data_IF_630007880687
#
_entry.id   IF_630007880687
#
_cell.length_a   1.000
_cell.length_b   1.000
_cell.length_c   1.000
_cell.angle_alpha   90.00
_cell.angle_beta   90.00
_cell.angle_gamma   90.00
#
_symmetry.space_group_name_H-M   'P 1'
#
loop_
_entity.id
_entity.type
_entity.pdbx_description
1 polymer ?
#
# COMPACT_ATOMS: atom_id res chain seq x y z
N UNK A 1 -35.27 -46.05 -34.06
CA UNK A 1 -35.01 -46.46 -32.48
C UNK A 1 -33.22 -46.64 -32.38
N UNK A 2 -32.84 -46.15 -33.36
CA UNK A 2 -30.98 -46.30 -33.43
C UNK A 2 -30.27 -45.25 -32.53
N UNK A 3 -30.74 -44.55 -32.55
CA UNK A 3 -29.58 -43.43 -31.75
C UNK A 3 -29.51 -43.38 -30.24
N UNK A 4 -30.47 -43.69 -29.41
CA UNK A 4 -30.04 -43.67 -27.98
C UNK A 4 -29.09 -44.73 -27.66
N UNK A 5 -28.89 -45.96 -28.34
CA UNK A 5 -27.40 -46.85 -27.66
C UNK A 5 -25.96 -46.02 -27.87
N UNK A 6 -26.02 -45.48 -29.54
CA UNK A 6 -24.91 -44.35 -29.38
C UNK A 6 -24.27 -43.65 -28.49
N UNK A 7 -25.36 -42.65 -27.94
CA UNK A 7 -25.00 -41.70 -26.60
C UNK A 7 -24.57 -42.19 -25.82
N UNK A 8 -24.97 -43.65 -25.26
CA UNK A 8 -24.78 -44.63 -24.10
C UNK A 8 -23.18 -45.38 -23.88
N UNK A 9 -22.85 -45.48 -24.81
CA UNK A 9 -21.81 -45.89 -25.97
C UNK A 9 -20.64 -44.54 -25.10
N UNK A 10 -21.04 -43.62 -26.16
CA UNK A 10 -20.25 -42.77 -25.97
C UNK A 10 -19.64 -42.18 -24.71
N UNK A 11 -20.73 -42.25 -24.19
CA UNK A 11 -20.69 -41.82 -22.67
C UNK A 11 -19.95 -42.44 -21.84
N UNK A 12 -20.24 -44.08 -21.81
CA UNK A 12 -19.04 -45.10 -21.17
C UNK A 12 -17.81 -44.72 -21.68
N UNK A 13 -17.30 -44.81 -22.94
CA UNK A 13 -16.00 -44.47 -23.26
C UNK A 13 -15.02 -43.18 -22.95
N UNK A 14 -16.16 -41.99 -22.86
CA UNK A 14 -15.28 -40.82 -22.40
C UNK A 14 -15.17 -40.95 -20.88
N UNK A 15 -16.60 -41.93 -19.97
CA UNK A 15 -16.22 -41.84 -18.63
C UNK A 15 -15.18 -42.77 -18.50
N UNK A 16 -14.70 -43.90 -18.93
CA UNK A 16 -13.62 -44.74 -18.90
C UNK A 16 -12.22 -44.11 -19.44
N UNK A 17 -11.87 -42.58 -20.38
CA UNK A 17 -11.12 -41.95 -20.23
C UNK A 17 -10.61 -41.11 -19.18
N UNK A 18 -11.39 -40.80 -18.91
CA UNK A 18 -11.37 -39.22 -17.37
C UNK A 18 -10.95 -40.70 -16.57
N UNK A 19 -11.36 -41.77 -15.75
CA UNK A 19 -11.48 -42.53 -15.08
C UNK A 19 -9.85 -43.13 -15.39
N UNK A 20 -9.28 -43.73 -16.80
CA UNK A 20 -7.90 -43.87 -17.00
C UNK A 20 -7.03 -42.55 -16.35
N UNK A 21 -7.56 -41.37 -16.78
CA UNK A 21 -6.84 -40.36 -17.15
C UNK A 21 -6.57 -39.99 -15.14
N UNK A 22 -7.50 -40.15 -14.61
CA UNK A 22 -7.19 -40.17 -13.40
C UNK A 22 -6.50 -40.88 -12.60
N UNK A 23 -6.07 -42.16 -13.17
CA UNK A 23 -5.39 -43.15 -12.18
C UNK A 23 -4.27 -43.38 -12.62
N UNK A 24 -3.91 -42.31 -14.05
CA UNK A 24 -2.62 -41.91 -14.38
C UNK A 24 -2.08 -40.82 -13.58
N UNK A 25 -2.68 -39.79 -13.32
CA UNK A 25 -2.63 -38.64 -12.61
C UNK A 25 -2.39 -39.26 -11.29
N UNK A 26 -3.01 -40.05 -10.55
CA UNK A 26 -3.24 -40.42 -9.35
C UNK A 26 -1.77 -40.94 -8.72
N UNK A 27 -1.04 -42.07 -9.80
CA UNK A 27 0.17 -42.71 -9.61
C UNK A 27 1.21 -41.60 -10.39
N UNK A 28 0.78 -41.24 -11.13
CA UNK A 28 2.05 -39.97 -11.14
C UNK A 28 2.43 -39.39 -10.09
N UNK A 29 1.83 -38.49 -8.99
CA UNK A 29 1.79 -37.65 -7.88
C UNK A 29 2.11 -38.78 -7.02
N UNK A 30 1.87 -39.63 -6.78
CA UNK A 30 2.32 -40.99 -5.90
C UNK A 30 3.64 -41.09 -6.23
N UNK A 31 4.26 -41.27 -6.62
CA UNK A 31 5.65 -41.23 -7.63
C UNK A 31 6.71 -39.99 -7.21
N UNK A 32 5.70 -38.60 -7.32
CA UNK A 32 6.80 -37.63 -7.10
C UNK A 32 6.59 -37.31 -5.59
N UNK A 33 5.36 -37.87 -4.48
CA UNK A 33 5.44 -37.45 -3.33
C UNK A 33 6.84 -38.08 -2.21
N UNK A 34 7.36 -38.97 -3.02
CA UNK A 34 8.87 -38.82 -1.88
C UNK A 34 9.93 -37.81 -2.07
N UNK A 35 9.73 -37.32 -3.42
CA UNK A 35 10.63 -35.84 -3.95
C UNK A 35 10.42 -34.73 -3.22
N UNK A 36 8.52 -34.41 -3.48
CA UNK A 36 8.20 -33.01 -3.75
C UNK A 36 7.07 -32.83 -2.50
N UNK A 37 6.99 -34.01 -1.58
CA UNK A 37 5.70 -33.89 -0.71
C UNK A 37 6.02 -32.92 0.74
N UNK A 38 7.69 -32.56 0.81
CA UNK A 38 8.20 -31.60 1.89
C UNK A 38 7.68 -30.14 1.10
N UNK A 39 7.79 -29.76 -0.34
CA UNK A 39 7.23 -29.26 -1.48
C UNK A 39 6.32 -28.63 -1.22
N UNK A 40 5.13 -29.86 -1.27
CA UNK A 40 3.64 -30.07 -1.35
C UNK A 40 3.21 -29.30 -0.01
N UNK A 41 4.22 -29.79 1.66
CA UNK A 41 3.41 -29.69 2.58
C UNK A 41 3.60 -28.29 2.92
N UNK A 42 4.74 -27.76 2.27
CA UNK A 42 5.71 -26.30 2.74
C UNK A 42 4.80 -25.30 2.09
N UNK A 43 4.07 -25.34 0.54
CA UNK A 43 3.33 -24.77 -0.23
C UNK A 43 2.34 -24.67 0.38
N UNK A 44 1.88 -25.49 0.98
CA UNK A 44 0.56 -25.24 1.59
C UNK A 44 -0.08 -24.43 2.92
N UNK A 45 1.66 -24.48 3.96
CA UNK A 45 1.39 -23.93 4.88
C UNK A 45 2.03 -22.41 4.73
N UNK A 46 2.60 -22.37 3.75
CA UNK A 46 2.89 -20.54 2.74
C UNK A 46 1.66 -19.94 2.75
N UNK A 47 0.94 -20.97 2.25
CA UNK A 47 -0.65 -20.16 1.54
C UNK A 47 -1.27 -19.75 2.46
N UNK A 48 -1.21 -20.36 3.72
CA UNK A 48 -2.07 -20.52 4.78
C UNK A 48 -1.66 -19.06 5.48
N UNK A 49 -0.44 -19.01 5.88
CA UNK A 49 -0.08 -17.76 6.71
C UNK A 49 -0.13 -16.29 5.88
N UNK A 50 0.66 -16.44 4.66
CA UNK A 50 0.47 -15.42 3.59
C UNK A 50 -1.22 -14.89 3.28
N UNK A 51 -2.23 -16.04 3.36
CA UNK A 51 -3.19 -15.59 3.37
C UNK A 51 -4.31 -15.08 4.19
N UNK A 52 -3.53 -15.63 5.77
CA UNK A 52 -4.26 -14.76 7.42
C UNK A 52 -3.57 -13.35 6.98
N UNK A 53 -2.21 -13.12 6.86
CA UNK A 53 -1.46 -12.01 6.82
C UNK A 53 -1.93 -10.90 6.22
N UNK A 54 -2.26 -11.21 4.68
CA UNK A 54 -3.03 -10.16 3.69
C UNK A 54 -4.29 -9.85 3.75
N UNK A 55 -4.79 -10.59 4.96
CA UNK A 55 -6.11 -10.52 4.87
C UNK A 55 -5.99 -9.45 6.55
N UNK A 56 -5.70 -9.79 7.44
CA UNK A 56 -4.99 -8.60 8.72
C UNK A 56 -4.85 -7.03 7.96
N UNK A 57 -3.66 -7.23 7.00
CA UNK A 57 -3.23 -6.22 6.61
C UNK A 57 -4.24 -5.71 5.76
N UNK A 58 -5.12 -6.13 5.29
CA UNK A 58 -6.28 -5.20 4.38
C UNK A 58 -7.23 -4.63 5.45
N UNK A 59 -7.71 -5.64 6.83
CA UNK A 59 -8.25 -4.39 7.62
C UNK A 59 -7.52 -3.65 8.51
N UNK A 60 -6.08 -3.84 9.04
CA UNK A 60 -5.49 -2.73 9.38
C UNK A 60 -5.72 -1.57 8.84
N UNK A 61 -5.52 -1.58 7.12
CA UNK A 61 -5.08 -0.75 5.94
C UNK A 61 -6.83 0.28 5.89
N UNK A 62 -7.81 -0.88 5.94
CA UNK A 62 -9.40 0.27 5.92
C UNK A 62 -9.17 0.94 7.27
N UNK A 63 -8.50 0.41 8.79
CA UNK A 63 -8.90 0.85 9.80
C UNK A 63 -7.65 2.57 9.84
N UNK A 64 -6.33 2.30 9.28
CA UNK A 64 -5.48 3.42 8.89
C UNK A 64 -6.42 4.98 7.67
N UNK A 65 -7.12 3.80 6.51
CA UNK A 65 -7.73 4.90 5.66
C UNK A 65 -8.86 5.93 6.60
N UNK A 66 -10.00 5.50 7.46
CA UNK A 66 -10.50 5.90 8.62
C UNK A 66 -9.63 7.33 9.42
N UNK A 67 -8.51 6.66 10.16
CA UNK A 67 -7.96 7.22 10.64
C UNK A 67 -7.43 8.63 10.23
N UNK A 68 -6.77 7.98 8.88
CA UNK A 68 -5.57 9.40 8.04
C UNK A 68 -7.07 10.36 7.18
N UNK A 69 -7.77 10.07 7.26
CA UNK A 69 -9.36 10.65 6.35
C UNK A 69 -9.58 11.73 7.92
N UNK A 70 -10.06 10.92 9.32
CA UNK A 70 -10.56 11.52 9.97
C UNK A 70 -9.47 13.03 10.57
N UNK A 71 -7.89 12.62 10.91
CA UNK A 71 -6.57 13.36 10.84
C UNK A 71 -6.84 14.32 10.41
N UNK A 72 -6.90 14.37 8.71
CA UNK A 72 -7.08 15.42 7.82
C UNK A 72 -7.92 16.31 7.86
N UNK A 73 -9.42 16.01 8.31
CA UNK A 73 -10.40 16.71 8.53
C UNK A 73 -10.69 17.32 10.18
N UNK A 74 -9.77 16.66 11.01
CA UNK A 74 -9.27 17.45 12.08
C UNK A 74 -8.48 18.79 11.95
N UNK A 75 -7.34 18.70 10.88
CA UNK A 75 -6.35 19.26 10.45
C UNK A 75 -7.04 20.30 9.96
N UNK A 76 -8.01 20.23 8.87
CA UNK A 76 -8.71 21.38 7.73
C UNK A 76 -9.84 21.99 9.16
N UNK A 77 -10.69 21.58 9.75
CA UNK A 77 -10.94 22.00 10.65
C UNK A 77 -10.50 23.17 11.72
N UNK A 78 -8.97 23.23 11.85
CA UNK A 78 -8.21 24.25 12.65
C UNK A 78 -7.71 24.91 11.35
N UNK A 79 -7.56 24.80 10.27
CA UNK A 79 -6.94 25.24 9.34
C UNK A 79 -7.89 26.48 9.00
N UNK A 80 -7.81 27.83 9.53
CA UNK A 80 -8.22 29.14 9.05
C UNK A 80 -8.10 29.24 7.62
N UNK A 81 -8.61 29.62 7.03
CA UNK A 81 -8.56 29.96 5.14
C UNK A 81 -6.91 30.55 5.07
N UNK A 82 -6.18 30.47 4.81
CA UNK A 82 -4.57 31.04 4.49
C UNK A 82 -4.28 32.19 5.86
N UNK A 83 -2.84 31.36 6.31
CA UNK A 83 -1.72 31.63 6.20
C UNK A 83 -1.01 31.40 6.86
N UNK A 84 -1.31 30.60 7.83
CA UNK A 84 -0.03 30.44 9.19
C UNK A 84 -0.53 29.30 9.82
N UNK A 85 -1.38 28.05 9.88
CA UNK A 85 -0.65 26.43 10.02
C UNK A 85 0.02 26.24 9.30
N UNK A 86 0.56 26.36 7.81
CA UNK A 86 1.25 26.57 6.80
C UNK A 86 2.85 26.17 7.02
N UNK A 87 2.85 27.24 8.82
CA UNK A 87 4.33 27.53 9.29
C UNK A 87 4.61 25.95 10.41
N UNK A 88 3.76 25.53 10.56
CA UNK A 88 4.53 24.12 10.76
C UNK A 88 5.22 23.78 9.95
N UNK A 89 6.50 24.53 9.69
CA UNK A 89 7.07 24.03 8.47
C UNK A 89 7.71 22.75 8.34
N UNK A 90 7.25 22.64 6.78
CA UNK A 90 6.92 20.58 6.88
C UNK A 90 8.30 20.08 7.27
N UNK A 91 8.21 19.38 7.84
CA UNK A 91 9.62 18.60 8.62
C UNK A 91 10.82 18.83 7.85
N UNK A 92 11.03 18.31 6.31
CA UNK A 92 11.64 18.30 5.54
C UNK A 92 11.72 19.69 4.88
N UNK A 93 11.01 20.78 4.93
CA UNK A 93 10.57 22.00 4.30
C UNK A 93 9.92 21.85 2.34
N UNK A 94 9.52 20.54 2.47
CA UNK A 94 8.53 20.15 1.40
C UNK A 94 7.04 19.40 1.70
N UNK A 95 6.33 19.62 0.84
CA UNK A 95 4.80 19.34 1.77
C UNK A 95 4.33 18.03 1.63
N UNK A 96 3.54 17.91 2.44
CA UNK A 96 3.47 16.38 3.49
C UNK A 96 2.18 15.88 2.37
N UNK A 97 1.99 15.20 1.99
CA UNK A 97 0.78 13.83 1.74
C UNK A 97 -0.10 13.14 2.43
N UNK A 98 -0.83 14.58 3.02
CA UNK A 98 -1.65 13.69 4.44
C UNK A 98 -3.10 13.52 4.27
N UNK A 99 -3.69 13.75 3.09
CA UNK A 99 -4.98 13.59 3.00
C UNK A 99 -4.94 12.06 2.00
N UNK A 100 -5.62 10.83 2.20
CA UNK A 100 -5.10 9.35 1.61
C UNK A 100 -6.37 9.71 0.43
N UNK A 101 -7.15 10.79 0.04
CA UNK A 101 -8.04 10.60 -0.85
C UNK A 101 -7.64 11.44 -2.12
N UNK A 102 -6.90 12.84 -1.47
CA UNK A 102 -6.77 13.96 -2.97
C UNK A 102 -5.22 13.40 -2.99
N UNK A 103 -4.34 12.60 -2.74
CA UNK A 103 -3.13 12.44 -2.54
C UNK A 103 -2.46 12.33 -4.08
N UNK A 104 -3.67 12.32 -5.05
CA UNK A 104 -2.97 12.32 -6.82
C UNK A 104 -2.96 13.86 -7.02
N UNK A 105 -3.68 14.64 -6.87
CA UNK A 105 -4.22 15.44 -6.71
C UNK A 105 -2.93 16.77 -6.38
N UNK A 106 -2.60 16.25 -5.65
CA UNK A 106 -0.90 17.16 -4.80
C UNK A 106 -0.50 16.77 -5.66
N UNK A 107 0.18 15.66 -6.21
CA UNK A 107 0.89 14.70 -7.49
C UNK A 107 0.80 15.79 -8.61
N UNK A 108 -0.16 16.27 -9.05
CA UNK A 108 -0.90 17.09 -10.66
C UNK A 108 -1.20 15.52 -11.21
N UNK A 109 -1.57 14.64 -10.60
CA UNK A 109 -1.74 13.48 -11.25
C UNK A 109 -3.23 13.49 -11.22
N UNK A 110 -3.91 12.54 -12.46
CA UNK A 110 -5.51 11.87 -12.36
C UNK A 110 -5.46 10.60 -12.60
N UNK A 111 -6.24 9.94 -11.76
CA UNK A 111 -6.72 8.09 -12.30
C UNK A 111 -7.65 8.22 -13.29
N UNK A 112 -7.58 7.22 -14.20
CA UNK A 112 -8.93 6.97 -15.08
C UNK A 112 -9.94 7.07 -14.07
N UNK A 113 -11.26 7.02 -14.75
CA UNK A 113 -12.57 7.48 -13.52
C UNK A 113 -13.01 6.02 -13.52
N UNK A 114 -12.72 5.56 -12.32
CA UNK A 114 -13.01 3.94 -11.81
C UNK A 114 -14.69 3.42 -12.58
N UNK A 115 -14.41 2.38 -13.43
CA UNK A 115 -15.80 1.62 -13.75
C UNK A 115 -15.67 0.24 -12.74
N UNK A 116 -16.57 0.63 -12.11
CA UNK A 116 -16.72 -0.75 -10.51
C UNK A 116 -16.70 -0.65 -9.43
N UNK A 117 -17.62 -1.27 -8.51
CA UNK A 117 -17.80 -0.97 -7.27
C UNK A 117 -16.13 -1.87 -6.54
N UNK A 118 -15.99 -0.51 -6.49
CA UNK A 118 -14.34 -0.12 -5.72
C UNK A 118 -13.78 -1.11 -4.55
N UNK A 119 -12.57 -1.50 -4.49
CA UNK A 119 -11.90 -1.43 -3.48
C UNK A 119 -11.19 -0.46 -3.15
N UNK A 120 -10.84 -0.13 -1.51
CA UNK A 120 -10.60 0.71 -1.13
C UNK A 120 -8.96 0.65 -1.34
N UNK A 121 -8.14 -0.76 -1.95
CA UNK A 121 -6.97 -0.22 -2.39
C UNK A 121 -7.19 0.34 -3.78
N UNK A 122 -7.97 0.89 -4.45
CA UNK A 122 -8.05 1.46 -5.71
C UNK A 122 -7.91 2.84 -5.38
N UNK A 123 -8.39 3.39 -4.25
CA UNK A 123 -7.92 4.89 -3.73
C UNK A 123 -6.39 5.43 -4.24
N UNK A 124 -5.60 4.33 -3.16
CA UNK A 124 -4.21 4.56 -3.73
C UNK A 124 -3.43 3.70 -4.57
N UNK A 125 -4.07 3.26 -5.64
CA UNK A 125 -3.32 2.67 -7.01
C UNK A 125 -2.77 3.13 -7.68
N UNK A 126 -1.28 2.63 -8.02
CA UNK A 126 -0.27 3.66 -8.33
C UNK A 126 -0.18 3.09 -9.98
N UNK A 127 -1.29 2.34 -10.33
CA UNK A 127 -1.25 1.95 -11.68
C UNK A 127 -1.99 3.01 -12.47
N UNK A 128 -1.98 3.19 -13.73
CA UNK A 128 -2.61 4.09 -14.84
C UNK A 128 -2.76 5.68 -14.36
N UNK A 129 -1.65 6.15 -13.76
CA UNK A 129 -1.60 6.96 -13.38
C UNK A 129 -1.40 7.88 -14.64
N UNK A 130 -2.38 9.76 -14.87
CA UNK A 130 -2.16 10.36 -16.57
C UNK A 130 -1.48 11.71 -15.68
N UNK A 131 -0.84 12.08 -16.44
CA UNK A 131 -0.73 13.31 -15.98
C UNK A 131 -1.00 14.57 -17.38
N UNK A 132 -1.45 15.70 -17.23
CA UNK A 132 -2.73 16.43 -17.73
C UNK A 132 -1.13 16.92 -18.86
N UNK A 133 -1.63 16.75 -20.47
CA UNK A 133 -0.27 16.94 -21.14
C UNK A 133 -0.34 18.46 -21.42
N UNK A 134 1.13 18.85 -21.43
CA UNK A 134 1.05 20.37 -21.87
C UNK A 134 1.14 20.96 -23.20
N UNK A 135 0.34 21.76 -24.20
CA UNK A 135 0.52 21.85 -24.91
C UNK A 135 2.33 22.51 -25.10
N UNK A 136 3.00 21.79 -26.03
CA UNK A 136 4.49 22.58 -26.08
C UNK A 136 5.52 22.27 -25.77
N UNK A 137 5.06 20.67 -24.72
CA UNK A 137 6.13 20.37 -23.91
C UNK A 137 7.08 19.28 -24.71
N UNK A 138 7.77 19.77 -26.21
CA UNK A 138 8.88 19.05 -26.99
C UNK A 138 9.81 17.93 -25.48
N UNK A 139 9.79 17.17 -25.56
CA UNK A 139 10.97 16.71 -24.44
C UNK A 139 11.82 16.66 -23.03
N UNK A 140 10.90 17.21 -22.54
CA UNK A 140 11.29 17.48 -20.66
C UNK A 140 10.46 16.09 -19.96
N UNK A 141 11.26 14.87 -19.61
CA UNK A 141 10.93 14.51 -18.85
C UNK A 141 9.92 14.89 -17.59
N UNK A 142 8.11 14.52 -16.58
CA UNK A 142 8.50 15.13 -15.82
C UNK A 142 8.71 14.28 -14.72
N UNK A 143 9.64 14.56 -13.50
CA UNK A 143 9.75 13.95 -12.51
C UNK A 143 9.42 14.24 -11.05
N UNK A 144 8.20 13.77 -10.35
CA UNK A 144 8.40 13.82 -9.43
C UNK A 144 8.75 13.23 -7.98
N UNK A 145 9.02 13.35 -6.75
CA UNK A 145 9.46 12.37 -5.93
C UNK A 145 8.73 12.20 -4.66
N UNK A 146 8.05 11.31 -4.03
CA UNK A 146 7.84 11.06 -2.98
C UNK A 146 8.57 10.33 -1.73
N UNK A 147 9.14 10.81 -0.96
CA UNK A 147 9.97 10.24 0.40
C UNK A 147 9.10 9.67 1.74
N UNK A 148 9.00 8.60 1.75
CA UNK A 148 8.15 7.63 2.24
C UNK A 148 9.11 7.63 3.84
N UNK A 149 9.14 8.22 5.05
CA UNK A 149 9.52 8.38 6.14
C UNK A 149 9.40 7.27 7.02
N UNK A 150 9.96 6.29 7.61
CA UNK A 150 9.81 5.62 8.69
C UNK A 150 9.32 5.95 10.25
N UNK A 151 9.40 7.44 9.91
CA UNK A 151 8.89 7.79 11.14
C UNK A 151 7.24 8.34 11.55
N UNK A 152 6.79 8.53 12.86
CA UNK A 152 4.83 8.90 12.47
C UNK A 152 4.75 10.22 12.45
N UNK A 153 5.75 10.73 13.26
CA UNK A 153 5.67 12.48 13.71
C UNK A 153 6.49 13.10 13.72
N UNK A 154 6.97 13.17 12.75
CA UNK A 154 8.25 14.33 12.55
C UNK A 154 8.08 15.74 12.55
N UNK A 155 7.02 16.00 12.64
CA UNK A 155 6.63 17.28 12.87
C UNK A 155 6.55 17.52 14.57
N UNK A 156 6.64 16.87 15.26
CA UNK A 156 6.26 16.78 17.02
C UNK A 156 7.34 17.59 17.44
N UNK A 157 8.36 17.05 16.88
CA UNK A 157 9.52 17.42 18.15
C UNK A 157 10.06 18.61 17.98
N UNK A 158 9.96 19.49 19.54
CA UNK A 158 9.99 20.52 20.10
C UNK A 158 11.12 21.09 20.07
N UNK A 159 12.30 20.31 20.48
CA UNK A 159 13.72 20.35 20.51
C UNK A 159 14.32 19.27 20.38
N UNK A 160 14.05 18.07 19.45
CA UNK A 160 14.38 16.79 19.43
C UNK A 160 15.38 16.52 18.11
N UNK A 161 15.85 15.59 18.25
CA UNK A 161 17.08 15.00 16.55
C UNK A 161 15.83 15.13 16.12
N UNK A 162 15.45 15.81 14.89
CA UNK A 162 15.44 16.20 13.74
C UNK A 162 16.36 14.64 12.48
N UNK A 163 17.09 14.32 12.94
CA UNK A 163 18.50 12.99 12.36
C UNK A 163 18.51 12.21 13.22
N UNK A 164 17.59 11.21 13.86
CA UNK A 164 18.15 9.89 14.68
C UNK A 164 17.82 8.96 13.79
N UNK A 165 16.65 9.19 12.70
CA UNK A 165 16.93 8.24 12.01
C UNK A 165 17.80 8.31 10.89
N UNK A 166 18.94 7.70 10.32
CA UNK A 166 19.92 8.48 9.21
C UNK A 166 19.35 8.59 7.60
N UNK A 167 18.38 8.02 7.41
CA UNK A 167 17.40 8.02 6.19
C UNK A 167 16.58 9.26 6.06
N UNK A 168 16.21 9.61 7.13
CA UNK A 168 15.49 11.41 7.36
C UNK A 168 16.57 12.33 7.06
N UNK A 169 18.16 12.30 8.01
CA UNK A 169 18.97 13.06 7.93
C UNK A 169 19.60 12.48 6.19
N UNK A 170 19.71 12.03 5.74
CA UNK A 170 20.23 11.86 4.38
C UNK A 170 19.56 12.78 3.68
N UNK A 171 18.24 12.63 4.15
CA UNK A 171 16.86 13.08 2.90
C UNK A 171 17.11 14.90 3.12
N UNK A 172 17.31 15.09 3.98
CA UNK A 172 17.24 16.46 4.71
C UNK A 172 18.22 17.27 3.82
N UNK A 173 19.38 16.53 3.95
CA UNK A 173 20.89 16.87 3.15
C UNK A 173 20.84 16.78 1.60
N UNK A 174 19.53 15.65 1.35
CA UNK A 174 19.97 15.66 -0.06
C UNK A 174 18.82 17.09 -0.44
N UNK A 175 17.87 17.17 -0.29
CA UNK A 175 16.72 18.65 -0.26
C UNK A 175 17.96 19.93 -0.26
N UNK A 176 18.69 19.86 0.41
CA UNK A 176 19.65 21.03 1.01
C UNK A 176 20.81 21.40 -0.20
N UNK A 177 21.13 20.00 -0.99
CA UNK A 177 22.14 19.40 -1.56
C UNK A 177 21.33 20.58 -2.84
N UNK A 178 20.67 19.78 -3.18
CA UNK A 178 19.69 19.97 -4.84
C UNK A 178 19.01 21.94 -4.82
N UNK A 179 18.52 22.45 -3.92
CA UNK A 179 18.61 23.59 -3.92
C UNK A 179 19.72 24.55 -4.12
N UNK A 180 20.96 23.66 -3.78
CA UNK A 180 22.34 24.45 -4.36
C UNK A 180 22.66 24.24 -5.58
N UNK A 181 22.83 22.98 -6.41
CA UNK A 181 23.24 22.31 -7.15
C UNK A 181 22.44 21.98 -8.49
N UNK A 182 20.75 22.01 -8.23
CA UNK A 182 19.97 21.39 -9.25
C UNK A 182 18.69 22.54 -9.62
N UNK A 183 18.43 22.90 -11.24
CA UNK A 183 17.70 24.10 -11.19
C UNK A 183 15.73 23.39 -10.34
N UNK A 184 15.70 22.33 -10.64
CA UNK A 184 14.10 22.19 -9.62
C UNK A 184 14.32 22.68 -7.79
N UNK A 185 15.76 22.08 -7.76
CA UNK A 185 15.75 21.99 -6.20
C UNK A 185 14.57 21.21 -5.20
N UNK A 186 14.26 21.43 -4.21
CA UNK A 186 13.64 20.71 -3.28
C UNK A 186 12.10 20.60 -3.97
N UNK A 187 11.67 21.48 -5.05
CA UNK A 187 10.55 21.84 -5.62
C UNK A 187 9.31 20.60 -5.79
N UNK A 188 9.98 19.46 -6.58
CA UNK A 188 9.77 17.96 -7.19
C UNK A 188 9.34 16.90 -6.35
N UNK A 189 9.94 17.49 -4.82
CA UNK A 189 9.57 16.13 -3.44
C UNK A 189 8.15 16.54 -3.17
N UNK A 190 7.66 15.55 -2.79
CA UNK A 190 6.81 15.50 -1.36
C UNK A 190 7.29 14.50 -0.41
N UNK A 191 6.62 14.19 0.49
CA UNK A 191 7.00 12.82 1.71
C UNK A 191 5.30 12.55 2.59
N UNK A 192 5.51 11.26 2.95
CA UNK A 192 4.62 10.69 3.78
C UNK A 192 5.50 10.03 4.86
N UNK A 193 4.41 10.17 6.03
CA UNK A 193 5.22 8.69 7.37
C UNK A 193 4.20 8.12 7.33
N UNK A 194 4.95 6.70 6.99
CA UNK A 194 4.27 5.54 7.18
C UNK A 194 4.37 4.62 8.02
N UNK A 195 4.37 4.67 9.18
CA UNK A 195 3.74 3.50 10.29
C UNK A 195 2.67 3.59 10.65
N UNK A 196 1.67 4.67 10.38
CA UNK A 196 0.34 4.31 10.35
C UNK A 196 -0.62 5.49 9.25
N UNK A 197 0.13 4.90 8.18
CA UNK A 197 -0.34 5.45 6.62
C UNK A 197 -0.70 4.71 6.13
N UNK A 198 -2.40 5.10 5.44
CA UNK A 198 -2.87 4.11 4.56
C UNK A 198 -2.40 3.96 3.12
N UNK A 199 -1.99 4.94 2.37
CA UNK A 199 -1.35 4.76 1.34
C UNK A 199 0.17 3.99 1.78
N UNK A 200 0.99 4.12 2.10
CA UNK A 200 2.12 2.94 2.99
C UNK A 200 1.56 1.00 2.82
N UNK A 201 0.58 1.56 3.16
CA UNK A 201 0.52 0.33 3.60
C UNK A 201 -0.59 -0.28 1.92
N UNK A 202 -1.08 0.01 1.46
CA UNK A 202 -1.70 0.36 0.28
C UNK A 202 -0.98 -0.13 -0.80
N UNK A 203 -0.18 0.58 -0.73
CA UNK A 203 0.91 0.37 -1.91
C UNK A 203 2.05 -0.51 -1.74
N UNK A 204 2.35 -1.01 -0.17
CA UNK A 204 2.53 -2.50 0.10
C UNK A 204 4.16 -1.89 0.09
N UNK A 205 4.35 -0.98 0.57
CA UNK A 205 5.88 -0.32 0.75
C UNK A 205 6.17 -0.41 1.58
N UNK A 206 7.87 -1.07 2.42
CA UNK A 206 8.65 -0.30 3.49
C UNK A 206 9.40 0.35 3.39
N UNK A 207 8.97 1.46 4.19
CA UNK A 207 9.73 2.68 4.78
C UNK A 207 10.89 2.16 5.28
N UNK A 208 12.26 3.22 5.01
CA UNK A 208 12.14 4.33 4.73
C UNK A 208 12.39 4.00 2.89
N UNK A 209 11.50 4.47 2.02
CA UNK A 209 11.96 4.70 0.70
C UNK A 209 11.68 6.04 -0.15
N UNK A 210 11.82 5.84 -1.52
CA UNK A 210 11.41 6.69 -2.38
C UNK A 210 10.45 6.12 -3.66
N UNK A 211 9.54 6.55 -4.06
CA UNK A 211 8.21 6.86 -5.04
C UNK A 211 8.47 7.30 -6.13
N UNK A 212 9.25 6.94 -7.50
CA UNK A 212 9.37 7.83 -8.70
C UNK A 212 8.17 8.13 -9.28
N UNK A 213 7.39 9.18 -9.91
CA UNK A 213 6.81 9.20 -10.68
C UNK A 213 7.28 10.25 -12.25
N UNK A 214 7.15 9.37 -13.17
CA UNK A 214 7.82 10.13 -14.61
C UNK A 214 6.98 10.04 -15.45
N UNK A 215 6.96 11.02 -16.41
CA UNK A 215 5.94 10.67 -17.93
C UNK A 215 7.28 9.95 -18.81
N UNK A 216 7.66 8.89 -19.66
CA UNK A 216 8.31 8.15 -19.96
C UNK A 216 8.43 8.64 -21.01
N UNK A 217 8.82 9.07 -22.07
CA UNK A 217 9.16 9.57 -23.52
C UNK A 217 8.49 8.61 -24.33
N UNK A 218 8.38 9.37 -25.29
CA UNK A 218 7.06 8.38 -26.47
C UNK A 218 7.38 7.57 -27.38
N UNK A 219 8.47 6.43 -26.91
CA UNK A 219 9.57 5.75 -27.13
C UNK A 219 9.54 4.48 -26.81
N UNK A 220 8.86 3.84 -25.48
CA UNK A 220 8.66 3.08 -25.59
C UNK A 220 7.00 2.74 -26.04
N UNK A 221 7.05 2.40 -27.04
CA UNK A 221 5.75 1.16 -27.66
C UNK A 221 5.40 0.23 -26.50
N UNK A 222 4.97 0.50 -25.28
CA UNK A 222 4.91 -0.03 -23.95
C UNK A 222 3.42 -0.73 -24.54
N UNK A 223 2.96 -1.95 -24.80
CA UNK A 223 1.95 -2.46 -25.05
C UNK A 223 0.71 -2.36 -23.80
N UNK A 224 0.58 -1.38 -23.05
CA UNK A 224 -0.42 -1.19 -21.97
C UNK A 224 -1.35 -0.71 -22.72
N UNK A 225 -2.55 -1.58 -22.57
CA UNK A 225 -3.92 -1.32 -22.96
C UNK A 225 -4.97 -0.47 -21.82
N UNK A 226 -4.16 0.44 -21.70
CA UNK A 226 -4.96 1.80 -20.83
C UNK A 226 -5.48 2.48 -21.95
N UNK A 227 -7.08 2.45 -21.57
CA UNK A 227 -7.79 3.43 -22.50
C UNK A 227 -7.00 4.61 -22.21
N UNK A 228 -6.29 5.38 -22.87
CA UNK A 228 -5.75 6.80 -22.98
C UNK A 228 -6.95 7.65 -23.12
N UNK A 229 -6.22 8.61 -21.67
CA UNK A 229 -7.36 9.67 -21.56
C UNK A 229 -7.08 11.08 -22.57
N UNK A 230 -7.73 11.71 -23.12
CA UNK A 230 -7.65 12.67 -24.38
C UNK A 230 -6.86 13.80 -23.31
N UNK A 231 -5.50 13.97 -23.75
CA UNK A 231 -4.83 15.26 -23.36
C UNK A 231 -4.17 14.53 -22.23
N UNK A 232 -3.53 13.73 -21.90
CA UNK A 232 -3.42 13.28 -20.88
C UNK A 232 -2.00 12.34 -21.03
N UNK A 233 -0.67 12.58 -20.67
CA UNK A 233 0.43 11.25 -20.83
C UNK A 233 0.55 10.50 -19.10
N UNK A 234 0.81 8.90 -19.94
CA UNK A 234 0.84 8.14 -18.77
C UNK A 234 1.87 8.39 -18.21
N UNK A 235 1.69 8.19 -16.57
CA UNK A 235 2.47 8.04 -15.53
C UNK A 235 3.22 6.86 -15.02
N UNK A 236 4.89 6.28 -15.09
CA UNK A 236 5.04 5.41 -14.35
C UNK A 236 5.50 5.46 -13.24
N UNK A 237 5.01 4.61 -12.03
CA UNK A 237 5.43 5.02 -11.02
C UNK A 237 6.69 3.71 -10.53
N UNK A 238 8.20 4.28 -10.22
CA UNK A 238 9.05 3.21 -9.63
C UNK A 238 9.00 3.05 -8.07
N UNK A 239 9.38 2.36 -7.27
CA UNK A 239 9.52 2.06 -6.09
C UNK A 239 10.91 1.42 -5.32
N UNK A 240 11.57 2.51 -4.34
CA UNK A 240 13.04 2.33 -3.89
C UNK A 240 12.83 1.82 -2.61
N UNK A 241 13.04 0.82 -1.82
CA UNK A 241 12.75 0.31 -0.85
C UNK A 241 14.04 0.59 -0.49
N UNK A 242 14.44 1.30 0.48
CA UNK A 242 15.93 1.85 1.41
C UNK A 242 16.23 1.04 2.39
N UNK A 243 17.44 0.28 2.67
CA UNK A 243 18.82 0.69 1.69
C UNK A 243 18.55 -0.68 0.31
N UNK A 244 18.99 -0.17 -0.58
CA UNK A 244 18.90 -1.15 -1.72
C UNK A 244 19.50 -2.33 -2.01
N UNK A 245 19.47 -3.51 -2.01
CA UNK A 245 19.77 -4.60 -1.56
C UNK A 245 20.78 -4.87 -3.39
N UNK A 246 20.35 -4.61 -4.21
CA UNK A 246 21.17 -4.31 -5.29
C UNK A 246 22.37 -3.10 -6.09
N UNK A 247 23.39 -3.09 -5.39
CA UNK A 247 23.88 -2.01 -5.95
C UNK A 247 24.51 -1.99 -7.76
N UNK A 248 24.34 -0.92 -8.34
CA UNK A 248 24.40 -1.01 -10.11
C UNK A 248 25.52 -1.01 -10.17
N UNK A 249 26.43 -0.78 -9.37
CA UNK A 249 27.71 -0.64 -9.37
C UNK A 249 28.82 -1.57 -8.15
N UNK A 250 29.61 -2.17 -8.62
CA UNK A 250 30.83 -2.77 -7.83
C UNK A 250 30.78 -1.89 -6.61
N UNK A 251 30.06 -2.33 -5.17
CA UNK A 251 30.40 -0.99 -4.22
C UNK A 251 29.46 -1.31 -3.07
N UNK A 252 29.03 -1.13 -1.72
CA UNK A 252 28.62 -0.68 -0.85
C UNK A 252 28.26 1.17 -1.16
N UNK A 253 27.06 1.69 -1.15
CA UNK A 253 27.21 3.31 -1.69
C UNK A 253 27.64 3.62 -0.20
N UNK A 254 28.83 5.01 -0.25
CA UNK A 254 29.62 5.03 0.75
C UNK A 254 28.61 6.25 2.11
N UNK A 255 27.46 6.17 1.69
CA UNK A 255 26.71 6.59 2.43
C UNK A 255 24.99 7.03 1.96
N UNK A 256 24.10 7.17 2.70
CA UNK A 256 22.51 6.99 3.00
C UNK A 256 21.79 8.04 2.07
N UNK A 257 23.06 9.14 1.84
CA UNK A 257 22.99 10.32 0.94
C UNK A 257 23.13 10.64 -0.01
N UNK A 258 24.41 9.78 -0.60
CA UNK A 258 24.98 8.92 -1.72
C UNK A 258 23.89 8.15 -2.19
N UNK A 259 23.50 7.12 -2.25
CA UNK A 259 22.10 6.64 -2.37
C UNK A 259 21.12 7.05 -2.98
N UNK A 260 20.64 7.91 -1.48
CA UNK A 260 19.43 8.75 -2.59
C UNK A 260 19.69 10.27 -3.20
N UNK A 261 21.05 10.43 -3.34
CA UNK A 261 21.30 11.46 -4.36
C UNK A 261 21.65 10.66 -5.73
N UNK A 262 22.68 9.76 -5.79
CA UNK A 262 22.26 8.88 -6.64
C UNK A 262 21.29 8.52 -7.62
N UNK A 263 20.09 8.09 -6.62
CA UNK A 263 18.37 7.89 -7.12
C UNK A 263 18.33 8.90 -7.85
N UNK A 264 18.30 10.48 -7.24
CA UNK A 264 17.62 11.19 -7.91
C UNK A 264 18.15 12.48 -8.33
N UNK A 265 19.37 12.31 -8.28
CA UNK A 265 20.38 13.28 -9.73
C UNK A 265 19.55 13.65 -10.98
N UNK A 266 19.21 15.09 -11.27
CA UNK A 266 18.63 15.15 -12.48
C UNK A 266 19.61 14.71 -13.48
N UNK A 267 20.79 14.45 -13.67
CA UNK A 267 21.81 14.06 -14.40
C UNK A 267 21.84 12.43 -14.27
N UNK A 268 21.02 11.44 -12.98
CA UNK A 268 21.28 10.65 -13.51
C UNK A 268 20.19 9.78 -13.89
N UNK A 269 21.04 8.67 -14.74
CA UNK A 269 19.88 7.59 -15.24
C UNK A 269 19.50 6.38 -14.07
N UNK A 270 19.97 6.31 -13.07
CA UNK A 270 20.08 5.19 -11.96
C UNK A 270 18.58 4.80 -11.60
N UNK A 271 17.97 5.87 -11.59
CA UNK A 271 16.46 5.34 -11.04
C UNK A 271 16.23 4.38 -12.73
N UNK A 272 16.38 4.00 -13.77
CA UNK A 272 15.95 3.37 -14.45
C UNK A 272 16.36 2.08 -14.38
N UNK A 273 17.28 1.81 -13.65
CA UNK A 273 17.61 0.24 -13.05
C UNK A 273 16.31 -0.61 -12.31
N UNK A 274 15.49 0.11 -12.08
CA UNK A 274 14.39 -0.01 -10.93
C UNK A 274 13.09 -0.33 -11.92
N UNK A 275 12.66 -1.42 -12.24
CA UNK A 275 11.42 -1.74 -12.62
C UNK A 275 9.91 -1.41 -12.16
N UNK A 276 9.26 -0.58 -13.28
CA UNK A 276 7.98 -0.24 -12.70
C UNK A 276 6.79 -0.57 -11.89
N UNK A 277 6.03 -0.51 -10.86
CA UNK A 277 5.96 -0.46 -9.84
C UNK A 277 4.69 -1.94 -10.48
N UNK A 278 4.74 -3.18 -9.48
CA UNK A 278 3.86 -3.66 -9.72
C UNK A 278 3.18 -4.29 -8.39
N UNK A 279 2.06 -4.71 -7.92
CA UNK A 279 1.80 -4.70 -6.83
C UNK A 279 1.49 -6.36 -6.35
N UNK A 280 1.61 -6.99 -7.61
CA UNK A 280 2.35 -8.52 -7.52
C UNK A 280 3.82 -8.92 -6.96
N UNK A 281 4.50 -7.44 -7.19
CA UNK A 281 5.56 -7.88 -6.89
C UNK A 281 6.43 -7.41 -5.24
N UNK A 282 5.44 -6.32 -4.92
CA UNK A 282 5.78 -6.21 -3.77
C UNK A 282 4.65 -6.67 -2.71
N UNK A 283 3.40 -7.50 -2.53
CA UNK A 283 3.12 -8.28 -2.10
C UNK A 283 4.30 -9.33 -2.28
N UNK A 284 5.03 -9.82 -3.10
CA UNK A 284 5.76 -10.54 -2.66
C UNK A 284 6.73 -10.53 -1.60
N UNK A 285 7.68 -9.18 -2.15
CA UNK A 285 8.72 -8.70 -1.42
C UNK A 285 8.10 -8.50 -0.15
N UNK A 286 7.14 -8.23 0.80
CA UNK A 286 6.45 -8.05 1.58
C UNK A 286 5.92 -9.41 2.49
N UNK A 287 5.85 -10.78 1.38
CA UNK A 287 5.59 -12.06 2.09
C UNK A 287 7.09 -12.59 2.38
N UNK A 288 7.78 -12.24 2.08
CA UNK A 288 9.40 -12.62 2.51
C UNK A 288 9.90 -12.45 3.62
N UNK A 289 9.38 -11.03 4.54
CA UNK A 289 9.86 -11.14 5.89
C UNK A 289 8.94 -11.66 6.64
N UNK A 290 7.29 -12.06 6.33
CA UNK A 290 6.34 -12.36 7.20
C UNK A 290 6.76 -13.98 7.32
N UNK A 291 7.54 -15.12 6.52
CA UNK A 291 7.69 -16.33 6.02
C UNK A 291 8.93 -16.43 7.11
N UNK A 292 9.69 -15.78 7.09
CA UNK A 292 11.05 -15.65 8.10
C UNK A 292 10.86 -15.31 9.83
N UNK A 293 9.53 -15.03 9.68
CA UNK A 293 9.07 -14.18 11.37
C UNK A 293 8.12 -15.77 11.62
N UNK A 294 7.86 -16.30 10.71
CA UNK A 294 6.84 -17.58 11.31
C UNK A 294 7.60 -18.78 10.96
N UNK A 295 8.73 -18.69 10.27
CA UNK A 295 10.13 -19.60 10.85
C UNK A 295 10.43 -20.11 11.98
N UNK A 296 10.57 -18.20 12.58
CA UNK A 296 11.99 -18.40 13.84
C UNK A 296 10.33 -18.69 14.77
N UNK A 297 9.30 -18.00 15.16
CA UNK A 297 8.59 -18.08 16.03
C UNK A 297 7.14 -20.01 15.77
N UNK A 298 7.49 -20.61 14.74
CA UNK A 298 7.09 -21.38 14.81
C UNK A 298 8.30 -22.69 14.57
N UNK A 299 8.91 -22.49 15.02
CA UNK A 299 10.57 -23.73 14.84
C UNK A 299 10.34 -24.95 14.70
N UNK A 300 9.27 -25.48 15.44
CA UNK A 300 9.27 -27.12 16.04
C UNK A 300 8.24 -27.45 14.70
N UNK A 301 7.29 -26.54 14.40
CA UNK A 301 6.68 -26.99 13.08
C UNK A 301 6.73 -26.70 12.02
N UNK A 302 6.83 -25.12 11.39
CA UNK A 302 6.51 -24.62 10.41
C UNK A 302 8.54 -24.57 9.85
N UNK A 303 9.06 -24.06 10.57
CA UNK A 303 10.71 -24.22 10.49
C UNK A 303 11.08 -25.03 10.86
N UNK A 304 11.03 -26.17 11.34
CA UNK A 304 11.50 -27.86 11.38
C UNK A 304 11.21 -28.22 9.38
N UNK A 305 9.91 -27.59 9.29
CA UNK A 305 9.21 -28.76 8.18
C UNK A 305 10.38 -27.68 6.52
N UNK A 306 10.95 -26.36 7.04
CA UNK A 306 11.76 -25.91 5.65
C UNK A 306 12.85 -25.70 5.43
N UNK A 307 13.77 -26.12 7.03
CA UNK A 307 15.00 -26.85 7.14
C UNK A 307 14.61 -28.21 6.94
N UNK A 308 13.90 -29.03 6.73
CA UNK A 308 13.81 -30.23 6.32
C UNK A 308 13.48 -30.53 4.88
N UNK A 309 12.56 -29.56 4.19
CA UNK A 309 12.36 -29.70 2.86
C UNK A 309 14.01 -28.85 2.34
N UNK A 310 14.63 -27.86 2.04
CA UNK A 310 15.67 -27.70 2.27
C UNK A 310 16.78 -28.58 1.79
N UNK A 311 16.98 -29.51 2.85
CA UNK A 311 18.14 -30.85 3.14
C UNK A 311 17.42 -31.50 2.68
N UNK A 312 16.68 -31.94 1.85
CA UNK A 312 15.89 -32.99 0.96
C UNK A 312 16.09 -32.69 -0.20
N UNK A 313 15.41 -31.35 -0.92
CA UNK A 313 15.68 -30.78 -2.18
C UNK A 313 17.19 -31.02 -2.66
N UNK A 314 18.23 -30.55 -1.44
CA UNK A 314 19.67 -30.28 -1.83
C UNK A 314 20.24 -31.99 -2.14
N UNK A 315 19.61 -32.69 -1.26
CA UNK A 315 20.17 -34.49 -1.70
C UNK A 315 19.72 -34.68 -2.70
N UNK A 316 18.61 -34.75 -3.30
CA UNK A 316 18.14 -35.14 -4.89
C UNK A 316 18.63 -34.05 -5.79
N UNK A 317 19.46 -32.95 -5.43
CA UNK A 317 19.78 -31.72 -6.62
C UNK A 317 18.43 -31.59 -7.37
N UNK A 318 17.88 -31.28 -6.82
CA UNK A 318 16.08 -30.72 -7.38
C UNK A 318 15.93 -29.26 -7.01
N UNK A 319 17.30 -28.72 -6.59
CA UNK A 319 16.70 -27.25 -5.98
C UNK A 319 16.22 -26.05 -7.18
N UNK A 320 16.79 -26.71 -8.65
CA UNK A 320 16.30 -25.41 -9.59
C UNK A 320 15.54 -25.86 -10.50
N UNK A 321 14.66 -27.07 -10.11
CA UNK A 321 13.82 -27.58 -11.08
C UNK A 321 12.79 -26.71 -11.64
N UNK A 322 12.05 -26.97 -12.76
CA UNK A 322 11.05 -25.84 -12.82
C UNK A 322 9.58 -26.67 -12.26
N UNK A 323 9.86 -28.04 -12.23
CA UNK A 323 8.97 -28.76 -11.31
C UNK A 323 8.49 -28.76 -9.93
N UNK A 324 9.38 -28.00 -9.65
CA UNK A 324 9.54 -27.83 -7.74
C UNK A 324 8.45 -26.93 -7.60
N UNK A 325 8.66 -25.77 -8.89
CA UNK A 325 8.35 -24.22 -8.39
C UNK A 325 6.91 -24.83 -8.75
N UNK A 326 6.41 -25.05 -9.69
CA UNK A 326 4.59 -25.51 -10.39
C UNK A 326 4.07 -26.64 -9.10
N UNK A 327 4.42 -27.27 -8.91
CA UNK A 327 4.17 -28.21 -7.54
C UNK A 327 4.19 -27.20 -6.07
N UNK A 328 4.83 -26.25 -5.81
CA UNK A 328 4.74 -25.24 -4.70
C UNK A 328 3.72 -24.37 -4.88
N UNK A 329 3.39 -23.72 -6.05
CA UNK A 329 2.67 -22.90 -6.86
C UNK A 329 1.02 -23.33 -6.49
N UNK A 330 0.98 -24.68 -7.06
CA UNK A 330 -0.22 -25.49 -6.67
C UNK A 330 -0.69 -25.37 -5.70
N UNK A 331 0.19 -26.17 -4.83
CA UNK A 331 -0.05 -26.28 -3.16
C UNK A 331 -0.67 -24.93 -2.52
N UNK A 332 0.07 -23.98 -2.66
CA UNK A 332 0.23 -22.38 -1.82
C UNK A 332 -1.24 -21.90 -2.62
N UNK A 333 -1.31 -22.29 -4.13
CA UNK A 333 -3.06 -21.32 -4.61
C UNK A 333 -3.89 -22.31 -3.65
N UNK A 334 -4.08 -23.72 -3.90
CA UNK A 334 -4.96 -24.74 -3.02
C UNK A 334 -5.11 -24.28 -1.76
N UNK A 335 -4.60 -23.39 -0.86
CA UNK A 335 -4.52 -23.33 0.92
C UNK A 335 -4.82 -21.80 0.75
N UNK A 336 -4.13 -20.70 -0.30
CA UNK A 336 -4.37 -19.71 -0.05
C UNK A 336 -5.79 -18.57 -0.67
N UNK A 337 -6.06 -19.97 -1.56
CA UNK A 337 -7.69 -19.16 -2.32
C UNK A 337 -8.62 -19.31 -0.96
N UNK A 338 -8.80 -21.14 -1.08
CA UNK A 338 -9.76 -21.35 0.55
C UNK A 338 -10.15 -20.31 1.66
N UNK A 339 -8.84 -20.07 2.36
CA UNK A 339 -8.55 -19.32 3.52
C UNK A 339 -8.44 -18.17 3.00
N UNK A 340 -8.40 -17.48 2.22
CA UNK A 340 -8.55 -15.87 1.98
C UNK A 340 -10.26 -15.84 1.75
N UNK A 341 -10.78 -17.48 1.36
CA UNK A 341 -12.50 -16.96 0.49
C UNK A 341 -13.30 -17.02 2.30
N UNK A 342 -12.37 -18.34 2.78
CA UNK A 342 -13.04 -18.60 4.19
C UNK A 342 -13.07 -16.68 5.28
N UNK A 343 -12.07 -16.64 5.51
CA UNK A 343 -11.78 -14.85 6.11
C UNK A 343 -12.72 -14.13 5.41
N UNK A 344 -12.54 -14.09 4.35
CA UNK A 344 -13.21 -12.67 3.37
C UNK A 344 -14.95 -13.35 2.98
N UNK A 345 -15.58 -14.69 3.18
CA UNK A 345 -17.17 -15.38 3.33
C UNK A 345 -17.58 -14.53 4.01
N UNK A 346 -18.51 -13.52 4.00
CA UNK A 346 -19.55 -13.54 5.12
C UNK A 346 -20.53 -14.95 5.69
N UNK A 347 -19.23 -14.83 6.83
CA UNK A 347 -19.85 -16.03 8.24
C UNK A 347 -21.56 -15.13 8.28
N UNK A 348 -22.37 -16.04 7.70
CA UNK A 348 -23.81 -16.00 8.00
C UNK A 348 -23.83 -16.24 9.13
N UNK A 349 -22.85 -15.64 10.17
CA UNK A 349 -23.09 -15.26 11.54
C UNK A 349 -22.55 -14.15 11.95
N UNK A 350 -22.81 -12.70 10.82
CA UNK A 350 -23.01 -11.57 10.67
C UNK A 350 -24.75 -11.45 11.08
N UNK A 351 -25.21 -12.51 12.09
CA UNK A 351 -25.99 -11.77 13.18
C UNK A 351 -25.39 -10.26 13.27
N UNK A 352 -25.70 -9.28 13.32
CA UNK A 352 -25.25 -8.14 14.31
C UNK A 352 -25.73 -8.44 15.62
N UNK A 353 -24.38 -8.78 16.17
CA UNK A 353 -24.53 -9.12 17.54
C UNK A 353 -24.71 -7.45 18.30
N UNK A 354 -25.48 -7.57 19.45
CA UNK A 354 -26.06 -6.36 19.35
C UNK A 354 -24.93 -5.72 19.90
N UNK A 355 -24.20 -4.95 18.88
CA UNK A 355 -22.89 -3.88 19.01
C UNK A 355 -23.63 -2.68 19.60
N UNK A 356 -23.52 -2.71 21.04
CA UNK A 356 -24.25 -1.70 21.63
C UNK A 356 -24.62 -0.47 21.13
N UNK A 357 -26.02 -0.06 21.17
CA UNK A 357 -26.72 1.16 21.10
C UNK A 357 -25.85 2.03 21.88
N UNK A 358 -25.07 2.63 21.29
CA UNK A 358 -24.12 3.85 22.07
C UNK A 358 -24.71 4.70 21.31
N UNK A 359 -25.96 5.29 22.73
CA UNK A 359 -26.15 6.59 22.87
C UNK A 359 -25.22 7.93 22.86
N UNK A 360 -24.86 8.27 21.31
CA UNK A 360 -24.59 9.53 20.85
C UNK A 360 -23.01 9.86 21.35
N UNK A 361 -21.72 10.60 20.91
CA UNK A 361 -22.18 11.51 19.31
C UNK A 361 -20.69 11.13 18.83
N UNK A 362 -20.41 11.38 17.56
CA UNK A 362 -19.14 12.08 16.27
C UNK A 362 -17.59 11.58 17.27
N UNK A 363 -17.10 10.78 16.00
CA UNK A 363 -15.83 10.19 16.15
C UNK A 363 -14.61 11.33 16.28
N UNK A 364 -15.16 12.41 15.53
CA UNK A 364 -14.58 13.84 15.62
C UNK A 364 -14.37 14.64 16.69
N UNK A 365 -15.42 14.53 17.80
CA UNK A 365 -15.75 15.28 18.53
C UNK A 365 -15.52 14.34 19.54
N UNK A 366 -15.42 12.99 19.45
CA UNK A 366 -14.40 12.42 20.73
C UNK A 366 -12.98 12.53 21.09
N UNK A 367 -12.82 13.13 19.41
CA UNK A 367 -11.33 13.14 19.36
C UNK A 367 -10.84 14.75 19.49
N UNK A 368 -11.49 15.53 19.54
CA UNK A 368 -11.89 16.80 20.32
C UNK A 368 -11.81 17.29 21.99
N UNK A 369 -12.47 16.17 22.12
CA UNK A 369 -12.72 15.96 23.70
C UNK A 369 -11.87 15.40 24.54
N UNK A 370 -11.12 14.51 24.02
CA UNK A 370 -9.60 14.09 24.30
C UNK A 370 -8.63 15.29 24.88
N UNK A 371 -8.49 15.58 23.90
CA UNK A 371 -7.80 16.61 23.46
C UNK A 371 -7.67 17.96 24.29
N UNK A 372 -9.07 18.15 24.97
CA UNK A 372 -9.93 19.23 25.88
C UNK A 372 -9.50 18.67 27.45
N UNK A 373 -9.47 17.38 27.29
CA UNK A 373 -9.44 16.52 28.65
C UNK A 373 -7.98 16.00 28.64
N UNK A 374 -7.53 16.47 27.97
CA UNK A 374 -5.65 15.44 27.84
C UNK A 374 -4.97 17.19 28.94
N UNK A 375 -5.67 18.50 28.88
CA UNK A 375 -5.53 19.73 29.51
C UNK A 375 -5.74 19.92 30.84
N UNK A 376 -5.01 19.79 32.05
CA UNK A 376 -5.30 20.52 32.78
C UNK A 376 -5.95 22.00 33.17
N UNK A 377 -6.60 21.85 34.60
CA UNK A 377 -6.95 23.29 34.33
C UNK A 377 -6.26 24.92 34.49
N UNK A 378 -4.98 24.55 35.02
CA UNK A 378 -3.65 25.67 34.51
C UNK A 378 -3.32 25.53 33.60
N UNK A 379 -2.67 24.20 32.86
CA UNK A 379 -2.79 24.16 31.04
C UNK A 379 -3.47 24.66 29.84
N UNK A 380 -4.85 24.94 30.51
CA UNK A 380 -6.09 25.34 29.48
C UNK A 380 -5.54 26.91 29.78
N UNK A 381 -5.64 27.27 31.27
CA UNK A 381 -5.50 28.36 31.52
C UNK A 381 -3.84 29.46 30.65
N UNK A 382 -2.80 28.43 30.49
CA UNK A 382 -1.83 28.63 30.47
C UNK A 382 -1.77 28.54 28.36
N UNK A 383 -2.81 28.49 27.91
CA UNK A 383 -3.17 27.61 26.78
C UNK A 383 -3.68 29.10 26.36
N UNK A 384 -4.79 29.39 27.17
CA UNK A 384 -5.92 30.50 26.55
C UNK A 384 -4.69 31.79 27.24
N UNK A 385 -3.70 32.30 27.27
CA UNK A 385 -2.85 33.32 27.79
C UNK A 385 -2.10 33.09 26.11
N UNK A 386 -2.07 32.04 25.57
CA UNK A 386 -1.23 32.17 24.22
C UNK A 386 -2.26 32.45 22.99
N UNK A 387 -1.61 33.50 22.51
CA UNK A 387 -2.54 33.66 21.45
C UNK A 387 -3.27 32.97 19.86
N UNK A 388 -1.91 31.68 20.18
CA UNK A 388 -2.09 30.58 19.47
C UNK A 388 -2.74 29.37 20.27
N UNK A 389 -2.77 29.29 21.41
CA UNK A 389 -3.45 27.90 21.85
C UNK A 389 -4.85 28.63 22.53
N UNK A 390 -5.12 30.19 22.64
CA UNK A 390 -6.46 30.45 23.26
C UNK A 390 -7.19 30.41 21.98
N UNK A 391 -6.53 30.59 20.77
CA UNK A 391 -7.71 30.39 19.89
C UNK A 391 -8.14 28.56 19.39
N UNK A 392 -7.14 28.11 19.52
CA UNK A 392 -7.23 27.12 19.47
C UNK A 392 -8.18 26.05 20.32
N UNK A 393 -8.15 26.69 21.74
CA UNK A 393 -8.90 26.02 22.59
C UNK A 393 -10.12 26.53 22.30
N UNK A 394 -10.28 27.90 21.74
CA UNK A 394 -12.05 28.83 21.80
C UNK A 394 -12.75 28.01 20.19
N UNK A 395 -11.45 27.34 19.57
CA UNK A 395 -12.22 26.68 18.15
C UNK A 395 -12.88 25.44 19.04
N UNK A 396 -12.25 24.46 19.27
CA UNK A 396 -12.66 23.50 20.05
C UNK A 396 -13.54 23.53 20.87
N UNK A 397 -13.67 24.38 21.84
CA UNK A 397 -15.15 24.81 23.00
C UNK A 397 -16.08 24.79 22.06
N UNK A 398 -16.14 25.93 21.53
CA UNK A 398 -17.08 26.34 19.82
C UNK A 398 -17.54 24.86 18.78
N UNK A 399 -16.79 24.20 18.86
CA UNK A 399 -16.91 23.44 17.81
C UNK A 399 -17.88 22.21 18.82
N UNK A 400 -16.92 22.12 20.22
CA UNK A 400 -17.80 20.90 21.16
C UNK A 400 -19.24 21.55 21.12
N UNK A 401 -19.96 22.55 21.43
CA UNK A 401 -21.08 23.41 21.22
C UNK A 401 -21.69 23.22 19.81
N UNK A 402 -21.26 22.48 18.79
CA UNK A 402 -22.22 22.10 17.68
C UNK A 402 -22.39 20.89 17.87
N UNK A 403 -23.99 20.42 17.57
CA UNK A 403 -24.02 19.03 17.74
C UNK A 403 -24.04 18.19 17.14
N UNK A 404 -23.53 18.45 15.51
CA UNK A 404 -22.97 17.62 14.41
C UNK A 404 -22.05 18.39 13.33
N UNK A 405 -20.31 17.09 14.22
CA UNK A 405 -19.51 17.38 13.17
C UNK A 405 -19.69 16.28 12.41
N UNK A 406 -18.99 16.64 11.34
CA UNK A 406 -18.77 15.63 10.38
C UNK A 406 -18.91 14.26 10.79
N UNK A 407 -20.27 13.94 10.23
CA UNK A 407 -21.10 12.65 10.88
C UNK A 407 -20.08 11.62 10.59
N UNK A 408 -20.16 10.03 11.11
CA UNK A 408 -19.68 9.09 10.72
C UNK A 408 -20.17 8.67 8.82
N UNK A 409 -21.36 9.50 8.64
CA UNK A 409 -21.70 9.07 7.52
C UNK A 409 -21.19 9.99 6.72
N UNK A 410 -20.90 11.38 6.54
CA UNK A 410 -19.82 12.27 5.97
C UNK A 410 -18.83 11.81 5.51
N UNK A 411 -18.14 11.24 6.51
CA UNK A 411 -16.52 10.68 6.32
C UNK A 411 -16.57 9.56 5.27
N UNK A 412 -17.38 8.52 5.59
CA UNK A 412 -17.79 7.38 4.98
C UNK A 412 -18.53 8.07 3.27
N UNK A 413 -19.20 8.80 3.35
CA UNK A 413 -19.52 9.69 1.97
C UNK A 413 -18.57 10.05 1.34
N UNK A 414 -18.08 11.05 1.82
CA UNK A 414 -16.11 11.60 1.09
C UNK A 414 -15.57 9.58 0.86
N UNK A 415 -15.24 8.58 1.41
CA UNK A 415 -14.55 7.99 1.15
C UNK A 415 -15.28 6.99 -0.29
N UNK A 416 -16.88 6.58 0.09
CA UNK A 416 -17.46 6.13 -1.10
C UNK A 416 -17.46 7.33 -2.51
N UNK A 417 -17.59 8.39 -2.37
CA UNK A 417 -17.44 9.16 -3.34
C UNK A 417 -16.10 9.46 -3.91
N UNK A 418 -15.36 8.66 -3.24
CA UNK A 418 -13.26 8.74 -3.25
C UNK A 418 -13.48 7.71 -4.72
N UNK A 419 -14.46 6.69 -4.20
CA UNK A 419 -14.45 5.37 -4.92
C UNK A 419 -15.91 5.09 -5.87
N UNK A 420 -16.16 6.30 -6.47
CA UNK A 420 -17.00 6.37 -7.17
C UNK A 420 -18.07 5.55 -7.08
N UNK A 421 -18.20 5.32 -5.71
CA UNK A 421 -19.54 4.94 -5.28
C UNK A 421 -21.56 5.80 -4.70
N UNK A 422 -22.50 5.44 -4.68
CA UNK A 422 -23.52 6.44 -4.38
C UNK A 422 -23.47 5.81 -3.02
N UNK A 423 -25.00 6.53 -2.49
CA UNK A 423 -24.76 6.34 -1.55
C UNK A 423 -24.99 4.60 -0.36
N UNK A 424 -25.54 4.34 -1.69
CA UNK A 424 -26.26 2.50 -1.83
C UNK A 424 -25.03 1.52 -1.70
N UNK A 425 -23.56 2.28 -2.04
CA UNK A 425 -22.83 1.34 -2.23
C UNK A 425 -22.64 1.01 -3.89
N UNK A 426 -23.80 1.31 -4.74
CA UNK A 426 -23.77 1.20 -6.33
C UNK A 426 -22.56 2.16 -7.34
N UNK A 427 -21.95 1.67 -7.80
CA UNK A 427 -21.38 2.41 -8.69
C UNK A 427 -22.14 3.36 -9.20
N UNK A 428 -21.34 4.83 -8.87
CA UNK A 428 -22.21 6.21 -9.71
C UNK A 428 -22.74 6.00 -11.46
N UNK A 429 -23.89 6.07 -12.29
CA UNK A 429 -23.80 5.81 -13.34
C UNK A 429 -22.96 6.62 -13.98
N UNK A 430 -22.67 6.83 -14.88
CA UNK A 430 -21.92 7.69 -16.28
C UNK A 430 -23.07 8.48 -16.09
N UNK A 431 -23.07 9.93 -16.24
CA UNK A 431 -23.61 10.64 -17.54
C UNK A 431 -22.87 11.03 -18.37
#
# INVERSE_FOLDING_TARGET
MRVITSARSLTRVIWAYIKSACRAIKSVILMLLPFYGLTLIGGFYQGIIIALWYSESKEQNARFLLKNVLEYKITEYFDEPYDSWSNVAPVFHVPQIINPLKWTDQLGLKRPAVSGAGDEEALASLMHLSRRTRPYSKTQQWHRWVYLSAQQEPWRQPDGPILHDPWDKAFVELLEYRDKHDAMGRSNFLYISCPKSFLCGAWRVAAPALLHFTTEGNNSRSSSSSPGLPNYTPVNTRVFELPLRQAAIPGVFPSHFEQMRSLTASNSTFWRTQRTYSHFHQVIGQTSPVLRDAEIAYHWTYGLLVKAEHKWIRLWAIEDTALRGYIFLLSFALSTFPTYLYKFAPTNWASPGPGLEHKSNDPLARTLQSLVDMLSAEEKERFRKTDRGGRILRLAEKGLKKEYWNTREDVLKDIANALGLDRDGKAKGRR
#
